data_IF_458583486156
#
_entry.id   IF_458583486156
#
_cell.length_a   1.000
_cell.length_b   1.000
_cell.length_c   1.000
_cell.angle_alpha   90.00
_cell.angle_beta   90.00
_cell.angle_gamma   90.00
#
_symmetry.space_group_name_H-M   'P 1'
#
loop_
_entity.id
_entity.type
_entity.pdbx_description
1 polymer ?
#
# COMPACT_ATOMS: atom_id res chain seq x y z
N UNK A 1 3.31 27.89 14.36
CA UNK A 1 1.85 28.92 14.35
C UNK A 1 1.75 29.54 13.53
N UNK A 2 0.26 29.82 12.92
CA UNK A 2 0.02 30.99 11.88
C UNK A 2 1.03 32.01 11.83
N UNK A 3 1.24 32.42 10.75
CA UNK A 3 1.87 33.98 10.17
C UNK A 3 1.00 34.63 9.65
N UNK A 4 1.09 35.89 10.16
CA UNK A 4 0.61 37.33 9.31
C UNK A 4 0.70 37.15 7.88
N UNK A 5 -0.15 37.25 6.78
CA UNK A 5 0.07 37.65 5.24
C UNK A 5 1.53 37.98 5.24
N UNK A 6 1.50 39.81 5.56
CA UNK A 6 2.85 40.38 5.31
C UNK A 6 3.98 39.56 5.57
N UNK A 7 4.33 38.50 6.35
CA UNK A 7 5.30 38.09 6.43
C UNK A 7 5.78 36.67 6.14
N UNK A 8 4.39 36.03 5.62
CA UNK A 8 4.41 34.95 4.52
C UNK A 8 4.92 35.82 2.98
N UNK A 9 4.44 36.98 2.77
CA UNK A 9 4.70 37.44 1.36
C UNK A 9 6.39 37.67 1.35
N UNK A 10 6.39 38.33 2.74
CA UNK A 10 8.55 38.27 2.60
C UNK A 10 8.83 36.93 2.12
N UNK A 11 8.14 35.71 2.86
CA UNK A 11 9.46 34.50 2.76
C UNK A 11 8.86 34.30 0.79
N UNK A 12 7.34 34.18 0.45
CA UNK A 12 7.27 33.78 -0.87
C UNK A 12 8.22 34.69 -2.18
N UNK A 13 8.65 35.87 -1.82
CA UNK A 13 9.01 36.26 -3.01
C UNK A 13 10.48 35.67 -3.39
N UNK A 14 11.30 35.59 -2.42
CA UNK A 14 12.67 35.06 -2.71
C UNK A 14 12.20 33.43 -3.31
N UNK A 15 11.61 32.77 -2.23
CA UNK A 15 11.15 31.45 -2.95
C UNK A 15 10.94 30.90 -4.19
N UNK A 16 9.51 32.12 -4.66
CA UNK A 16 9.40 32.51 -5.69
C UNK A 16 10.63 32.38 -6.77
N UNK A 17 11.23 33.64 -6.70
CA UNK A 17 12.42 34.12 -7.31
C UNK A 17 13.09 32.80 -7.66
N UNK A 18 13.75 32.28 -6.66
CA UNK A 18 14.71 30.82 -6.72
C UNK A 18 13.54 29.86 -7.88
N UNK A 19 12.59 29.18 -7.22
CA UNK A 19 11.69 28.53 -8.17
C UNK A 19 11.59 29.10 -10.21
N UNK A 20 11.90 30.27 -10.03
CA UNK A 20 11.44 30.69 -11.55
C UNK A 20 12.62 30.70 -12.35
N UNK A 21 13.97 30.88 -11.38
CA UNK A 21 14.80 30.95 -12.36
C UNK A 21 15.49 29.21 -12.35
N UNK A 22 14.92 28.81 -11.39
CA UNK A 22 15.09 27.04 -11.88
C UNK A 22 14.60 26.65 -12.66
N UNK A 23 13.28 26.65 -13.30
CA UNK A 23 12.35 26.35 -13.99
C UNK A 23 12.67 26.71 -15.18
N UNK A 24 13.11 27.75 -15.48
CA UNK A 24 13.97 28.59 -16.77
C UNK A 24 15.21 27.70 -17.29
N UNK A 25 15.89 27.29 -16.26
CA UNK A 25 16.67 25.95 -16.37
C UNK A 25 16.21 25.22 -16.30
N UNK A 26 15.28 24.44 -16.58
CA UNK A 26 14.52 23.13 -17.07
C UNK A 26 14.58 22.53 -15.38
N UNK A 27 15.29 23.07 -14.62
CA UNK A 27 15.07 22.10 -12.97
C UNK A 27 14.05 22.27 -12.19
N UNK A 28 13.78 20.92 -11.73
CA UNK A 28 12.45 21.04 -10.61
C UNK A 28 12.78 20.85 -9.77
N UNK A 29 12.51 21.36 -8.40
CA UNK A 29 13.14 21.12 -7.10
C UNK A 29 12.34 20.01 -6.40
N UNK A 30 10.92 19.45 -6.66
CA UNK A 30 10.60 17.81 -6.07
C UNK A 30 10.33 18.16 -5.02
N UNK A 31 10.68 18.59 -3.70
CA UNK A 31 10.44 18.87 -2.00
C UNK A 31 10.46 19.55 -1.92
N UNK A 32 9.41 20.49 -1.94
CA UNK A 32 9.12 22.21 -1.64
C UNK A 32 8.47 21.45 -0.13
N UNK A 33 9.29 21.78 0.62
CA UNK A 33 8.29 21.99 2.53
C UNK A 33 9.33 22.92 3.33
N UNK A 34 8.73 22.85 4.70
CA UNK A 34 9.55 24.21 5.67
C UNK A 34 10.93 24.13 5.64
N UNK A 35 11.66 23.16 5.66
CA UNK A 35 12.73 22.64 6.52
C UNK A 35 13.82 22.78 5.25
N UNK A 36 13.19 23.08 3.78
CA UNK A 36 13.56 23.62 3.12
C UNK A 36 14.13 25.01 2.82
N UNK A 37 13.25 26.07 3.26
CA UNK A 37 13.23 26.87 3.25
C UNK A 37 14.22 27.78 4.16
N UNK A 38 15.44 28.10 3.58
CA UNK A 38 16.07 28.69 5.28
C UNK A 38 16.25 30.16 5.30
N UNK A 39 15.92 30.42 6.60
CA UNK A 39 16.02 31.71 7.49
C UNK A 39 17.57 32.22 8.09
N UNK A 40 18.46 33.17 7.32
CA UNK A 40 19.46 33.16 7.62
C UNK A 40 19.34 34.62 8.91
N UNK A 41 19.94 34.40 10.19
CA UNK A 41 20.44 35.47 10.65
C UNK A 41 20.20 36.95 10.84
N UNK A 42 20.48 36.98 9.82
CA UNK A 42 20.42 38.17 8.93
C UNK A 42 19.21 38.93 7.93
N UNK A 43 18.39 37.92 7.97
CA UNK A 43 17.26 38.00 7.64
C UNK A 43 16.83 37.44 6.42
N UNK A 44 17.89 36.82 5.28
CA UNK A 44 18.21 36.04 4.14
C UNK A 44 17.20 34.86 4.17
N UNK A 45 16.54 34.69 3.01
CA UNK A 45 15.68 33.24 2.79
C UNK A 45 16.42 32.83 1.41
N UNK A 46 16.29 31.72 1.63
CA UNK A 46 17.09 30.61 0.57
C UNK A 46 15.95 29.31 0.65
N UNK A 47 16.22 29.15 -1.11
CA UNK A 47 15.79 28.09 -0.99
C UNK A 47 16.48 26.58 -1.42
N UNK A 48 16.22 25.42 -0.45
CA UNK A 48 17.59 24.36 -0.68
C UNK A 48 17.43 23.35 -0.88
N UNK A 49 18.08 22.14 -0.74
CA UNK A 49 17.77 20.48 -1.10
C UNK A 49 17.15 20.47 -2.54
N UNK A 50 17.29 21.74 -3.36
CA UNK A 50 16.75 20.81 -5.38
C UNK A 50 17.35 19.49 -5.27
N UNK A 51 16.15 18.89 -5.61
CA UNK A 51 16.40 17.43 -5.52
C UNK A 51 16.80 16.20 -6.96
N UNK A 52 18.44 16.72 -6.08
CA UNK A 52 19.40 16.61 -7.37
C UNK A 52 19.20 14.88 -6.86
N UNK A 53 19.19 14.10 -5.79
CA UNK A 53 19.43 12.87 -5.23
C UNK A 53 18.03 11.68 -5.90
N UNK A 54 17.03 12.64 -6.85
CA UNK A 54 15.51 11.86 -7.81
C UNK A 54 16.10 11.48 -9.00
N UNK A 55 17.18 12.20 -9.41
CA UNK A 55 17.41 12.17 -11.25
C UNK A 55 17.78 10.81 -11.38
N UNK A 56 17.91 9.82 -10.82
CA UNK A 56 18.14 8.23 -10.83
C UNK A 56 17.33 7.36 -11.31
N UNK A 57 16.16 8.04 -11.10
CA UNK A 57 14.70 7.03 -11.33
C UNK A 57 13.41 7.91 -12.63
N UNK A 58 14.28 7.90 -13.55
CA UNK A 58 13.60 7.83 -15.09
C UNK A 58 13.10 6.76 -15.82
N UNK A 59 12.45 6.10 -15.41
CA UNK A 59 12.13 4.54 -16.18
C UNK A 59 11.23 3.56 -15.73
N UNK A 60 10.81 3.46 -14.25
CA UNK A 60 9.90 2.68 -13.74
C UNK A 60 8.71 3.08 -13.13
N UNK A 61 7.58 3.58 -13.56
CA UNK A 61 6.70 3.88 -12.80
C UNK A 61 6.07 2.51 -11.50
N UNK A 62 6.26 3.08 -10.19
CA UNK A 62 5.71 1.76 -9.44
C UNK A 62 6.29 2.73 -8.23
N UNK A 63 5.55 3.40 -7.15
CA UNK A 63 5.85 3.58 -5.73
C UNK A 63 5.89 2.56 -5.21
N UNK A 64 7.59 1.94 -5.06
CA UNK A 64 8.00 0.99 -4.26
C UNK A 64 8.34 1.72 -2.97
N UNK A 65 8.03 1.11 -1.64
CA UNK A 65 7.53 1.52 -0.33
C UNK A 65 8.99 1.75 0.34
N UNK A 66 10.60 1.28 -0.09
CA UNK A 66 11.62 1.43 0.34
C UNK A 66 11.93 2.92 -0.31
N UNK A 67 11.96 3.91 -0.96
CA UNK A 67 12.08 5.22 -1.36
C UNK A 67 11.41 5.80 -0.34
N UNK A 68 12.04 6.52 0.77
CA UNK A 68 12.13 7.23 1.75
C UNK A 68 11.20 8.48 1.10
N UNK A 69 9.82 8.35 1.79
CA UNK A 69 8.84 8.97 1.12
C UNK A 69 9.18 10.74 1.53
N UNK A 70 9.92 11.15 1.26
CA UNK A 70 9.96 12.13 1.77
C UNK A 70 8.94 12.90 2.09
N UNK A 71 8.38 14.14 3.17
CA UNK A 71 7.57 14.58 3.89
C UNK A 71 6.04 14.56 2.93
N UNK A 72 5.08 13.68 3.03
CA UNK A 72 4.07 13.31 2.31
C UNK A 72 3.12 14.06 1.89
N UNK A 73 3.09 14.86 3.18
CA UNK A 73 1.92 16.37 3.49
C UNK A 73 2.67 17.25 2.85
N UNK A 74 3.87 17.33 1.72
CA UNK A 74 3.78 18.34 0.13
C UNK A 74 3.39 17.78 -1.03
N UNK A 75 3.20 16.79 -0.69
CA UNK A 75 3.42 15.81 -2.32
C UNK A 75 2.49 16.49 -2.83
N UNK A 76 2.26 16.86 -4.51
CA UNK A 76 1.76 17.01 -5.27
C UNK A 76 0.91 15.56 -5.64
N UNK A 77 -0.40 15.86 -6.62
CA UNK A 77 -1.17 14.47 -6.65
C UNK A 77 -0.65 14.08 -7.86
N UNK A 78 0.41 14.87 -8.76
CA UNK A 78 1.12 14.04 -9.94
C UNK A 78 2.31 13.13 -9.60
N UNK A 79 2.89 13.81 -8.69
CA UNK A 79 4.14 12.70 -8.18
C UNK A 79 3.23 11.27 -7.55
N UNK A 80 2.43 11.74 -6.09
CA UNK A 80 1.61 10.87 -5.77
C UNK A 80 1.07 9.61 -6.63
N UNK A 81 1.06 9.99 -7.70
CA UNK A 81 0.33 8.60 -8.98
C UNK A 81 1.77 8.18 -9.59
N UNK A 82 2.59 8.75 -9.52
CA UNK A 82 3.75 9.04 -10.60
C UNK A 82 3.22 9.05 -12.33
N UNK A 83 2.58 10.37 -12.18
CA UNK A 83 2.55 10.74 -13.23
C UNK A 83 4.02 11.64 -13.75
N UNK A 84 4.22 12.10 -15.14
CA UNK A 84 4.73 13.29 -15.64
C UNK A 84 4.52 14.43 -15.23
N UNK A 85 5.78 14.95 -13.95
CA UNK A 85 5.89 16.39 -13.33
C UNK A 85 6.55 17.26 -14.30
N UNK A 86 5.91 18.42 -13.94
CA UNK A 86 6.74 19.66 -14.42
C UNK A 86 6.40 20.79 -13.61
N UNK A 87 6.91 22.28 -13.95
CA UNK A 87 7.09 23.05 -12.62
C UNK A 87 6.05 23.10 -12.05
N UNK A 88 4.84 23.01 -12.72
CA UNK A 88 3.04 22.69 -11.64
C UNK A 88 3.29 22.09 -10.54
N UNK A 89 4.57 21.54 -10.42
CA UNK A 89 4.02 20.14 -9.27
C UNK A 89 5.03 21.16 -8.13
N UNK A 90 6.02 22.03 -8.32
CA UNK A 90 6.55 22.88 -6.91
C UNK A 90 5.56 23.78 -6.38
N UNK A 91 4.47 24.25 -7.70
CA UNK A 91 3.59 25.13 -7.31
C UNK A 91 2.44 24.75 -6.44
N UNK A 92 2.27 23.69 -5.99
CA UNK A 92 1.37 22.69 -5.72
C UNK A 92 1.83 22.42 -4.19
N UNK A 93 2.91 21.72 -4.23
CA UNK A 93 4.39 21.82 -2.96
C UNK A 93 3.90 23.14 -2.16
N UNK A 94 4.28 24.34 -3.02
CA UNK A 94 4.25 25.62 -2.94
C UNK A 94 3.21 26.05 -1.85
N UNK A 95 1.83 26.34 -2.36
CA UNK A 95 0.66 26.02 -2.19
C UNK A 95 0.63 25.04 -0.73
N UNK A 96 0.90 24.09 -0.38
CA UNK A 96 0.78 23.31 0.82
C UNK A 96 1.44 24.04 2.35
N UNK A 97 2.91 24.71 2.10
CA UNK A 97 3.48 25.72 2.59
C UNK A 97 2.63 26.93 3.10
N UNK A 98 2.31 27.61 1.89
CA UNK A 98 1.09 28.57 2.03
C UNK A 98 -0.32 28.44 3.32
N UNK A 99 -0.71 27.21 2.86
CA UNK A 99 -1.67 26.73 3.66
C UNK A 99 -1.37 26.57 5.47
N UNK A 100 -0.09 26.12 5.26
CA UNK A 100 0.46 25.22 6.54
C UNK A 100 1.06 27.30 7.20
N UNK A 101 1.59 28.02 6.56
CA UNK A 101 1.62 29.45 7.43
C UNK A 101 0.44 29.81 7.36
N UNK A 102 -0.86 30.19 6.55
CA UNK A 102 -1.97 30.88 6.93
C UNK A 102 -2.50 30.12 8.32
N UNK A 103 -2.44 28.90 8.30
CA UNK A 103 -4.01 28.00 9.55
C UNK A 103 -2.63 27.50 10.26
N UNK A 104 -1.70 26.99 10.32
CA UNK A 104 -0.60 26.40 11.31
C UNK A 104 -0.95 25.14 11.28
N UNK A 105 -1.52 24.78 10.27
CA UNK A 105 -1.65 23.00 10.13
C UNK A 105 -1.77 23.08 8.69
N UNK A 106 -0.80 21.83 8.13
CA UNK A 106 -1.16 21.25 6.86
C UNK A 106 -2.48 20.85 6.21
N UNK A 107 -2.90 20.89 4.86
CA UNK A 107 -4.63 20.43 4.39
C UNK A 107 -5.01 19.42 4.95
N UNK A 108 -3.57 18.30 4.81
CA UNK A 108 -3.94 17.00 4.85
C UNK A 108 -2.62 16.39 5.75
N UNK A 109 -3.62 15.77 6.74
CA UNK A 109 -2.69 15.03 8.15
C UNK A 109 -3.72 14.01 8.54
N UNK A 110 -2.28 12.41 8.40
CA UNK A 110 -3.44 11.02 8.35
C UNK A 110 -1.99 10.18 9.10
N UNK A 111 -2.48 9.39 10.02
CA UNK A 111 -1.95 8.37 10.63
C UNK A 111 -0.66 7.62 9.82
N UNK A 112 -0.77 7.53 8.73
CA UNK A 112 -0.22 7.23 7.59
C UNK A 112 0.44 7.84 6.32
N UNK A 113 1.86 7.72 5.70
CA UNK A 113 1.53 8.53 4.66
C UNK A 113 1.41 8.22 3.52
N UNK A 114 1.19 6.94 3.82
CA UNK A 114 -0.30 6.59 2.22
C UNK A 114 -1.47 7.16 2.34
N UNK A 115 -2.33 7.79 3.35
CA UNK A 115 -3.41 7.96 3.92
C UNK A 115 -3.42 9.28 3.11
N UNK A 116 -2.14 10.08 3.51
CA UNK A 116 -1.99 11.74 3.46
C UNK A 116 -1.71 11.70 1.91
N UNK A 117 -1.14 10.77 0.92
CA UNK A 117 -0.70 10.90 -0.30
C UNK A 117 -2.22 10.44 -0.95
N UNK A 118 -3.15 9.65 -0.17
CA UNK A 118 -4.39 9.07 -0.76
C UNK A 118 -5.50 10.78 -0.81
N UNK A 119 -5.40 11.51 0.08
CA UNK A 119 -5.77 12.79 0.19
C UNK A 119 -5.33 13.72 -0.51
N UNK A 120 -4.12 13.65 -0.94
CA UNK A 120 -3.67 14.74 -1.55
C UNK A 120 -4.14 14.46 -3.29
N UNK A 121 -4.63 12.98 -3.51
CA UNK A 121 -4.83 12.42 -4.99
C UNK A 121 -6.57 12.67 -4.85
N UNK A 122 -6.98 12.85 -4.20
CA UNK A 122 -8.59 12.42 -3.77
C UNK A 122 -9.48 12.92 -3.27
N UNK A 123 -9.05 13.58 -1.97
CA UNK A 123 -9.55 14.52 -0.69
C UNK A 123 -9.85 15.44 -1.44
N UNK A 124 -11.30 16.26 -1.15
CA UNK A 124 -11.20 17.51 -1.10
C UNK A 124 -10.54 18.74 -0.40
N UNK A 125 -10.35 19.87 -0.51
CA UNK A 125 -9.48 20.79 0.13
C UNK A 125 -10.48 21.12 0.88
N UNK A 126 -9.49 21.21 2.23
CA UNK A 126 -10.37 22.04 3.13
C UNK A 126 -10.68 23.55 3.30
N UNK A 127 -11.04 24.41 3.40
CA UNK A 127 -11.50 25.71 3.08
C UNK A 127 -10.17 26.62 4.53
N UNK A 128 -9.30 27.08 4.23
CA UNK A 128 -8.91 27.95 5.15
C UNK A 128 -9.16 28.87 6.72
N UNK A 129 -10.39 29.70 6.03
CA UNK A 129 -11.71 29.64 6.51
C UNK A 129 -12.24 28.97 7.53
N UNK A 130 -12.05 27.84 6.94
CA UNK A 130 -12.72 26.64 8.34
C UNK A 130 -11.78 26.47 9.32
N UNK A 131 -10.56 26.69 9.56
CA UNK A 131 -9.51 26.48 10.40
C UNK A 131 -9.21 28.06 11.21
N UNK A 132 -9.11 28.72 10.47
CA UNK A 132 -8.79 30.32 10.51
C UNK A 132 -9.56 31.32 10.02
N UNK A 133 -10.82 31.65 10.59
CA UNK A 133 -12.35 32.58 10.11
C UNK A 133 -11.74 34.08 9.62
N UNK A 134 -10.49 34.73 9.75
CA UNK A 134 -10.53 35.74 9.72
C UNK A 134 -9.04 36.16 8.59
N UNK A 135 -9.06 34.63 7.87
CA UNK A 135 -8.38 34.46 6.66
C UNK A 135 -9.22 35.18 5.47
N UNK A 136 -8.36 36.43 5.08
CA UNK A 136 -8.97 37.67 3.79
C UNK A 136 -9.40 36.32 3.18
N UNK A 137 -10.34 36.50 2.01
CA UNK A 137 -11.41 34.94 1.17
C UNK A 137 -10.34 35.20 0.03
N UNK A 138 -9.35 36.75 -0.37
CA UNK A 138 -8.43 36.27 -1.41
C UNK A 138 -7.51 35.59 -1.06
N UNK A 139 -6.78 35.37 -0.33
CA UNK A 139 -5.55 34.87 0.07
C UNK A 139 -6.23 33.34 0.42
N UNK A 140 -7.29 33.02 0.52
CA UNK A 140 -8.04 31.47 0.39
C UNK A 140 -8.12 31.22 -1.09
N UNK A 141 -9.19 32.15 -1.65
CA UNK A 141 -8.48 32.03 -3.06
C UNK A 141 -7.62 31.84 -4.25
N UNK A 142 -6.38 32.56 -3.40
CA UNK A 142 -5.15 31.98 -4.01
C UNK A 142 -4.28 30.34 -3.72
N UNK A 143 -4.46 30.01 -2.64
CA UNK A 143 -4.06 29.17 -1.63
C UNK A 143 -4.98 28.06 -2.24
N UNK A 144 -6.36 27.95 -2.91
CA UNK A 144 -6.96 26.71 -3.30
C UNK A 144 -7.08 26.60 -4.78
N UNK A 145 -6.89 27.72 -5.61
CA UNK A 145 -5.85 27.58 -6.57
C UNK A 145 -4.58 26.82 -7.22
N UNK A 146 -3.58 27.08 -6.27
CA UNK A 146 -2.15 26.87 -6.40
C UNK A 146 -2.32 24.92 -5.86
N UNK A 147 -3.64 24.97 -4.90
CA UNK A 147 -3.88 23.45 -4.47
C UNK A 147 -4.68 22.72 -5.51
N UNK A 148 -5.01 23.15 -6.65
CA UNK A 148 -6.20 22.66 -7.35
C UNK A 148 -5.30 21.04 -7.96
N UNK A 149 -6.20 19.99 -7.58
CA UNK A 149 -5.84 18.71 -8.11
C UNK A 149 -5.72 18.88 -9.71
N UNK A 150 -6.32 18.72 -10.46
CA UNK A 150 -5.87 18.93 -11.82
C UNK A 150 -4.51 19.92 -12.23
N UNK A 151 -2.95 19.69 -12.43
CA UNK A 151 -2.45 21.02 -12.30
C UNK A 151 -2.39 21.61 -13.79
N UNK A 152 -3.39 21.78 -14.30
CA UNK A 152 -4.20 22.39 -15.79
C UNK A 152 -4.80 23.76 -15.31
N UNK A 153 -5.42 23.50 -13.72
CA UNK A 153 -6.32 24.28 -12.95
C UNK A 153 -5.48 25.55 -12.00
N UNK A 154 -4.16 25.25 -11.91
CA UNK A 154 -3.29 25.90 -10.98
C UNK A 154 -2.80 27.35 -12.26
N UNK A 155 -1.70 28.04 -11.15
CA UNK A 155 -1.21 28.74 -11.54
C UNK A 155 -0.24 28.07 -12.47
N UNK A 156 -0.03 28.68 -13.82
CA UNK A 156 0.99 27.81 -14.65
C UNK A 156 2.87 28.55 -14.53
N UNK A 157 2.56 29.50 -13.79
CA UNK A 157 4.42 30.03 -13.57
C UNK A 157 3.98 30.53 -11.94
N UNK A 158 5.17 30.24 -11.16
CA UNK A 158 5.31 30.42 -9.88
C UNK A 158 5.25 32.30 -9.79
N UNK A 159 5.96 32.70 -10.70
CA UNK A 159 5.17 34.28 -10.28
C UNK A 159 4.02 34.75 -10.60
N UNK A 160 3.22 34.32 -11.19
CA UNK A 160 2.11 34.32 -10.93
C UNK A 160 1.10 34.14 -9.97
N UNK A 161 1.47 32.92 -8.78
CA UNK A 161 1.11 32.76 -7.60
C UNK A 161 1.46 33.84 -6.81
N UNK A 162 2.92 34.03 -7.11
CA UNK A 162 3.50 34.95 -6.23
C UNK A 162 2.99 36.47 -6.16
N UNK A 163 2.74 36.66 -7.43
CA UNK A 163 1.77 38.11 -7.97
C UNK A 163 0.21 38.27 -7.25
N UNK A 164 -0.24 36.58 -7.13
CA UNK A 164 -1.95 37.12 -7.32
C UNK A 164 -2.07 37.02 -5.40
N UNK A 165 -0.70 36.23 -4.79
CA UNK A 165 -0.85 36.22 -3.18
C UNK A 165 -0.46 37.99 -2.63
N UNK A 166 0.52 38.62 -3.53
CA UNK A 166 0.76 39.80 -3.35
C UNK A 166 -0.72 40.74 -3.10
N UNK A 167 -0.97 40.78 -4.55
CA UNK A 167 -2.33 41.39 -4.68
C UNK A 167 -3.46 41.26 -3.81
N UNK A 168 -3.75 39.91 -3.39
CA UNK A 168 -4.75 39.63 -2.15
C UNK A 168 -4.37 40.11 -0.94
N UNK A 169 -2.64 40.55 -0.61
CA UNK A 169 -2.51 40.68 0.71
C UNK A 169 -2.55 42.31 1.10
N UNK A 170 -2.52 42.88 0.13
CA UNK A 170 -3.08 44.03 -0.42
C UNK A 170 -4.54 44.55 -0.52
N UNK A 171 -5.15 43.50 -0.81
CA UNK A 171 -6.32 43.81 -1.13
C UNK A 171 -7.13 44.12 0.82
N UNK A 172 -6.48 42.68 1.11
CA UNK A 172 -6.61 42.47 2.55
C UNK A 172 -6.31 43.95 3.63
N UNK A 173 -5.03 44.32 3.32
CA UNK A 173 -4.81 45.72 4.34
C UNK A 173 -5.53 47.00 4.12
N UNK A 174 -5.91 46.82 2.57
CA UNK A 174 -6.62 47.92 2.11
C UNK A 174 -8.03 48.07 2.60
N UNK A 175 -8.96 46.70 2.87
CA UNK A 175 -10.20 46.66 3.21
C UNK A 175 -11.60 46.23 2.23
N UNK A 176 -10.25 45.92 1.10
CA UNK A 176 -11.88 46.31 -0.07
C UNK A 176 -11.81 44.74 -0.05
N UNK A 177 -13.14 44.28 0.04
CA UNK A 177 -13.54 42.74 -0.26
C UNK A 177 -13.73 42.72 -1.99
N UNK A 178 -13.11 41.88 -2.41
CA UNK A 178 -13.04 41.75 -3.79
C UNK A 178 -14.82 41.66 -4.38
N UNK A 179 -14.87 42.61 -5.27
CA UNK A 179 -15.90 42.48 -6.57
C UNK A 179 -15.97 40.72 -6.39
N UNK A 180 -17.42 40.27 -6.42
CA UNK A 180 -17.76 39.14 -7.08
C UNK A 180 -16.90 39.02 -8.61
N UNK A 181 -16.31 37.82 -8.85
CA UNK A 181 -15.83 37.66 -10.11
C UNK A 181 -16.96 37.36 -10.33
N UNK A 182 -17.94 37.88 -11.76
CA UNK A 182 -18.22 37.45 -12.74
C UNK A 182 -18.07 35.91 -12.90
N UNK A 183 -18.36 34.75 -12.37
CA UNK A 183 -18.56 33.85 -13.40
C UNK A 183 -18.66 34.01 -14.59
N UNK A 184 -18.02 33.96 -15.82
CA UNK A 184 -18.30 33.99 -17.22
C UNK A 184 -18.56 32.24 -17.14
N UNK A 185 -20.22 32.49 -17.65
CA UNK A 185 -20.85 31.90 -17.94
C UNK A 185 -20.16 31.04 -19.60
N UNK A 186 -19.95 29.96 -19.20
CA UNK A 186 -19.67 29.13 -20.14
C UNK A 186 -20.68 29.30 -21.64
N UNK A 187 -20.61 29.46 -22.66
CA UNK A 187 -21.26 29.94 -23.74
C UNK A 187 -21.94 28.54 -24.10
N UNK A 188 -23.07 28.88 -24.47
CA UNK A 188 -23.87 27.49 -24.85
C UNK A 188 -23.07 27.00 -25.85
N UNK A 189 -22.78 25.92 -26.46
CA UNK A 189 -22.63 25.18 -27.66
C UNK A 189 -24.09 25.18 -28.15
N UNK A 190 -24.31 26.03 -29.47
CA UNK A 190 -25.39 25.75 -30.18
C UNK A 190 -25.49 24.26 -30.80
N UNK A 191 -26.26 23.54 -30.58
CA UNK A 191 -26.54 22.64 -31.27
C UNK A 191 -27.61 22.75 -31.85
N UNK A 192 -27.65 22.35 -33.28
CA UNK A 192 -29.07 22.63 -33.84
C UNK A 192 -30.56 22.00 -33.67
N UNK A 193 -31.65 21.93 -34.01
CA UNK A 193 -32.93 22.04 -32.95
C UNK A 193 -33.28 20.30 -33.81
N UNK A 194 -32.86 19.09 -33.44
CA UNK A 194 -33.34 18.24 -33.47
C UNK A 194 -34.41 17.95 -32.75
N UNK A 195 -35.81 18.26 -33.59
CA UNK A 195 -37.22 18.16 -32.67
C UNK A 195 -37.43 16.86 -32.08
N UNK A 196 -37.35 17.23 -30.67
CA UNK A 196 -37.80 16.17 -29.69
C UNK A 196 -39.62 16.68 -29.67
N UNK A 197 -40.63 15.75 -30.08
CA UNK A 197 -41.51 15.55 -30.45
C UNK A 197 -42.07 14.68 -29.29
N UNK A 198 -42.74 15.47 -28.13
CA UNK A 198 -43.07 15.14 -26.72
C UNK A 198 -43.60 13.76 -26.79
N UNK A 199 -43.18 13.08 -26.31
CA UNK A 199 -43.97 11.84 -25.39
C UNK A 199 -44.17 11.62 -24.73
N UNK A 200 -45.61 11.25 -24.61
CA UNK A 200 -46.49 11.10 -23.18
C UNK A 200 -45.98 10.44 -22.20
N UNK A 201 -46.06 10.26 -21.28
CA UNK A 201 -46.05 9.65 -19.44
C UNK A 201 -46.24 8.24 -20.31
N UNK A 202 -45.13 7.31 -19.52
CA UNK A 202 -45.40 5.90 -19.87
C UNK A 202 -46.13 5.29 -18.43
N UNK A 203 -46.90 4.87 -19.10
CA UNK A 203 -48.13 4.16 -17.77
C UNK A 203 -47.07 3.16 -16.61
N UNK A 204 -47.85 3.28 -15.07
CA UNK A 204 -47.67 1.92 -14.46
C UNK A 204 -48.25 0.93 -14.87
N UNK A 205 -47.26 0.12 -14.85
CA UNK A 205 -46.80 -1.63 -15.04
C UNK A 205 -47.14 -2.03 -14.00
N UNK A 206 -48.32 -2.79 -13.56
CA UNK A 206 -48.61 -4.08 -12.42
C UNK A 206 -48.01 -5.12 -12.69
N UNK A 207 -47.36 -5.79 -11.78
CA UNK A 207 -46.40 -6.82 -12.49
C UNK A 207 -47.29 -7.91 -12.52
N UNK A 208 -47.09 -8.70 -13.57
CA UNK A 208 -47.75 -9.80 -13.86
C UNK A 208 -46.97 -10.92 -13.66
N UNK A 209 -47.90 -11.86 -12.66
CA UNK A 209 -47.62 -13.29 -11.74
C UNK A 209 -46.74 -13.92 -12.80
N UNK A 210 -46.93 -14.52 -13.96
CA UNK A 210 -46.31 -15.05 -15.36
C UNK A 210 -44.69 -14.75 -15.47
N UNK A 211 -43.99 -13.46 -14.83
CA UNK A 211 -42.81 -13.23 -15.46
C UNK A 211 -42.10 -13.98 -13.93
N UNK A 212 -42.63 -13.99 -13.06
CA UNK A 212 -42.24 -14.43 -11.61
C UNK A 212 -41.70 -16.23 -11.79
N UNK A 213 -42.98 -16.64 -12.50
CA UNK A 213 -43.08 -18.20 -12.85
C UNK A 213 -41.64 -18.58 -13.92
N UNK A 214 -41.39 -17.96 -14.54
CA UNK A 214 -40.18 -17.83 -15.80
C UNK A 214 -38.98 -18.01 -15.13
N UNK A 215 -38.72 -17.29 -14.18
CA UNK A 215 -37.25 -16.66 -13.32
C UNK A 215 -37.18 -17.31 -12.03
N UNK A 216 -38.22 -18.13 -11.67
CA UNK A 216 -38.65 -18.65 -10.43
C UNK A 216 -38.18 -20.04 -11.31
N UNK A 217 -38.49 -20.64 -12.44
CA UNK A 217 -38.52 -21.84 -13.09
C UNK A 217 -36.91 -21.69 -13.21
N UNK A 218 -36.22 -20.64 -13.84
CA UNK A 218 -34.66 -21.06 -14.19
C UNK A 218 -33.47 -20.65 -13.32
N UNK A 219 -34.04 -20.28 -12.16
CA UNK A 219 -33.15 -20.28 -10.63
C UNK A 219 -33.11 -22.24 -10.08
N UNK A 220 -34.69 -22.67 -10.01
CA UNK A 220 -34.81 -23.84 -9.97
C UNK A 220 -34.07 -25.22 -11.00
N UNK A 221 -33.91 -24.73 -11.90
CA UNK A 221 -33.15 -25.43 -13.03
C UNK A 221 -31.92 -25.40 -12.85
N UNK A 222 -31.40 -24.20 -12.72
CA UNK A 222 -29.69 -24.10 -12.39
C UNK A 222 -29.34 -24.66 -10.80
N UNK A 223 -30.20 -24.69 -10.32
CA UNK A 223 -29.68 -25.24 -8.99
C UNK A 223 -30.07 -27.39 -8.79
N UNK A 224 -30.56 -27.85 -10.05
CA UNK A 224 -30.88 -29.09 -9.98
C UNK A 224 -29.48 -29.49 -11.10
N UNK A 225 -28.95 -28.98 -11.36
CA UNK A 225 -27.97 -28.66 -12.42
C UNK A 225 -26.66 -29.06 -11.49
N UNK A 226 -27.07 -27.53 -10.81
CA UNK A 226 -25.55 -27.88 -9.53
C UNK A 226 -25.62 -29.12 -8.64
N UNK A 227 -26.83 -29.50 -8.45
CA UNK A 227 -26.83 -30.57 -7.31
C UNK A 227 -26.43 -32.24 -8.65
N UNK A 228 -27.16 -32.08 -9.46
CA UNK A 228 -26.29 -33.45 -10.90
C UNK A 228 -25.30 -33.45 -11.00
N UNK A 229 -23.98 -31.85 -11.26
CA UNK A 229 -22.60 -31.90 -11.03
C UNK A 229 -22.24 -32.40 -9.78
N UNK A 230 -22.65 -31.96 -8.35
CA UNK A 230 -21.98 -32.66 -7.14
C UNK A 230 -22.54 -33.77 -7.02
N UNK A 231 -23.24 -34.83 -7.87
CA UNK A 231 -23.72 -36.09 -7.50
C UNK A 231 -22.98 -36.86 -8.70
N UNK A 232 -22.54 -36.09 -9.46
CA UNK A 232 -21.67 -36.91 -10.67
C UNK A 232 -20.66 -36.86 -9.66
N UNK A 233 -19.48 -36.32 -9.24
CA UNK A 233 -18.59 -35.68 -8.62
C UNK A 233 -18.16 -36.62 -7.65
N UNK A 234 -19.25 -36.67 -6.50
CA UNK A 234 -18.93 -37.34 -5.73
C UNK A 234 -19.59 -38.97 -5.54
N UNK A 235 -20.01 -39.23 -6.96
CA UNK A 235 -20.11 -40.58 -7.37
C UNK A 235 -18.71 -41.24 -7.96
N UNK A 236 -18.47 -40.50 -8.57
CA UNK A 236 -16.63 -41.19 -8.86
C UNK A 236 -15.78 -41.22 -8.17
N UNK A 237 -15.48 -40.41 -6.36
CA UNK A 237 -14.84 -40.67 -5.73
C UNK A 237 -14.87 -41.88 -4.82
N UNK A 238 -16.22 -42.14 -4.62
CA UNK A 238 -17.06 -43.65 -3.79
C UNK A 238 -15.99 -44.94 -4.69
N UNK A 239 -15.70 -44.78 -6.06
CA UNK A 239 -14.91 -45.71 -6.73
C UNK A 239 -13.51 -46.07 -6.87
N UNK A 240 -13.12 -44.96 -5.92
CA UNK A 240 -11.65 -45.41 -5.72
C UNK A 240 -10.98 -45.35 -4.39
N UNK A 241 -11.83 -46.24 -3.48
CA UNK A 241 -10.78 -46.47 -2.60
C UNK A 241 -10.45 -48.68 -2.52
N UNK A 242 -9.28 -48.14 -3.59
CA UNK A 242 -8.32 -49.71 -3.66
C UNK A 242 -7.30 -50.04 -2.61
N UNK A 243 -7.28 -50.67 -1.49
CA UNK A 243 -6.18 -50.38 -0.72
C UNK A 243 -4.76 -50.72 -1.33
N UNK A 244 -3.63 -50.01 -0.84
CA UNK A 244 -2.17 -49.69 -1.20
C UNK A 244 -1.83 -51.07 -0.96
N UNK A 245 -1.53 -51.12 -1.97
CA UNK A 245 0.07 -52.45 -1.99
C UNK A 245 1.21 -52.14 -2.49
N UNK A 246 2.39 -52.63 -1.94
CA UNK A 246 3.64 -51.69 -1.86
C UNK A 246 4.13 -52.54 -3.40
N UNK A 247 4.19 -50.91 -3.99
CA UNK A 247 5.24 -50.76 -5.22
C UNK A 247 6.83 -51.19 -5.09
N UNK A 248 7.86 -51.95 -5.41
CA UNK A 248 8.84 -52.14 -5.25
C UNK A 248 9.52 -50.68 -6.30
N UNK A 249 10.41 -50.03 -6.17
CA UNK A 249 10.93 -48.60 -7.17
C UNK A 249 11.97 -49.89 -7.75
N UNK A 250 11.34 -48.98 -8.78
CA UNK A 250 12.43 -48.97 -10.28
C UNK A 250 13.55 -47.96 -10.18
N UNK A 251 15.02 -48.43 -10.02
CA UNK A 251 16.27 -48.23 -10.56
C UNK A 251 16.15 -47.54 -11.69
N UNK A 252 16.09 -46.55 -11.76
CA UNK A 252 16.75 -45.23 -12.68
C UNK A 252 18.11 -45.22 -13.11
N UNK A 253 18.35 -45.65 -14.22
CA UNK A 253 19.53 -45.85 -14.55
C UNK A 253 19.79 -44.53 -15.39
N UNK A 254 21.21 -43.45 -15.05
CA UNK A 254 20.86 -42.19 -15.63
C UNK A 254 22.03 -42.58 -16.98
N UNK A 255 21.96 -42.15 -18.09
CA UNK A 255 23.22 -41.78 -18.98
C UNK A 255 23.90 -40.48 -18.90
N UNK A 256 25.13 -40.90 -19.29
CA UNK A 256 26.18 -39.65 -18.65
C UNK A 256 26.49 -38.75 -19.82
N UNK A 257 26.54 -37.42 -19.75
CA UNK A 257 26.61 -36.20 -20.51
C UNK A 257 28.58 -36.21 -20.41
N UNK A 258 29.05 -35.55 -21.25
CA UNK A 258 30.53 -35.89 -21.19
C UNK A 258 31.53 -34.97 -20.28
N UNK A 259 32.72 -35.42 -20.19
CA UNK A 259 33.80 -35.35 -18.97
C UNK A 259 34.39 -33.94 -19.47
N UNK A 260 34.48 -33.11 -18.70
CA UNK A 260 35.49 -31.84 -18.77
C UNK A 260 36.54 -32.25 -17.75
N UNK A 261 38.00 -31.73 -17.66
CA UNK A 261 39.22 -32.51 -17.28
C UNK A 261 39.03 -32.97 -15.58
N UNK A 262 38.67 -33.38 -15.17
CA UNK A 262 40.02 -34.93 -14.34
C UNK A 262 41.16 -34.00 -13.21
N UNK A 263 40.43 -33.02 -12.23
CA UNK A 263 41.05 -34.43 -11.34
C UNK A 263 40.36 -33.47 -9.80
N UNK A 264 39.16 -34.43 -8.82
CA UNK A 264 38.64 -34.13 -7.93
C UNK A 264 39.36 -33.76 -6.47
N UNK A 265 39.28 -32.87 -5.49
CA UNK A 265 40.03 -33.12 -4.17
C UNK A 265 39.01 -34.49 -3.49
N UNK A 266 39.39 -35.08 -2.79
CA UNK A 266 39.05 -36.23 -1.90
C UNK A 266 38.25 -35.73 -0.72
N UNK A 267 36.96 -36.58 -0.38
CA UNK A 267 36.06 -35.69 0.35
C UNK A 267 35.69 -35.77 1.54
N UNK A 268 35.20 -34.91 2.55
CA UNK A 268 34.28 -35.18 3.55
C UNK A 268 34.85 -34.39 4.67
N UNK A 269 34.28 -33.48 5.65
CA UNK A 269 32.63 -33.45 5.25
C UNK A 269 32.73 -32.15 6.18
N UNK A 270 32.14 -30.77 5.90
CA UNK A 270 31.54 -29.71 6.74
C UNK A 270 31.67 -28.69 6.16
N UNK A 271 32.02 -28.34 4.43
CA UNK A 271 31.94 -27.15 3.94
C UNK A 271 30.73 -27.12 3.07
N UNK A 272 29.25 -26.62 3.36
CA UNK A 272 28.76 -26.20 2.17
C UNK A 272 28.33 -25.27 1.14
N UNK A 273 29.54 -24.72 2.07
CA UNK A 273 29.56 -23.28 0.75
C UNK A 273 30.29 -23.72 -0.22
N UNK A 274 31.75 -24.44 -0.04
CA UNK A 274 32.89 -24.91 -0.65
C UNK A 274 32.28 -25.83 -2.01
N UNK A 275 31.15 -26.50 -1.64
CA UNK A 275 30.05 -27.53 -2.96
C UNK A 275 29.32 -26.59 -3.64
N UNK A 276 28.37 -25.74 -2.98
CA UNK A 276 27.50 -24.82 -3.39
C UNK A 276 28.61 -23.80 -4.73
N UNK A 277 29.91 -23.33 -4.21
CA UNK A 277 30.90 -22.56 -4.89
C UNK A 277 31.70 -23.35 -6.38
N UNK A 278 31.63 -23.98 -6.19
CA UNK A 278 32.29 -25.17 -7.39
C UNK A 278 30.82 -25.28 -8.24
N UNK A 279 29.60 -24.99 -7.85
CA UNK A 279 28.39 -25.25 -8.46
C UNK A 279 28.08 -24.20 -9.99
N UNK A 280 28.87 -23.02 -9.36
CA UNK A 280 28.65 -21.67 -9.29
C UNK A 280 29.89 -21.31 -10.02
N UNK A 281 30.38 -22.00 -9.72
CA UNK A 281 32.14 -21.67 -10.79
C UNK A 281 32.01 -22.87 -11.96
N UNK A 282 31.41 -23.55 -11.97
CA UNK A 282 31.06 -24.53 -12.86
C UNK A 282 30.02 -23.84 -13.67
N UNK A 283 29.29 -23.29 -13.37
CA UNK A 283 28.15 -22.60 -14.58
C UNK A 283 27.69 -21.34 -13.67
N UNK A 284 28.34 -20.18 -14.03
CA UNK A 284 28.12 -18.91 -12.96
C UNK A 284 26.90 -18.03 -13.34
N UNK A 285 26.10 -18.71 -14.38
CA UNK A 285 24.92 -18.09 -14.94
C UNK A 285 23.19 -19.02 -14.74
N UNK A 286 24.15 -19.88 -13.75
CA UNK A 286 22.46 -20.99 -12.97
C UNK A 286 22.49 -20.11 -12.00
N UNK A 287 21.29 -19.93 -12.17
CA UNK A 287 20.41 -19.59 -11.15
C UNK A 287 20.36 -20.43 -9.75
N UNK A 288 20.02 -21.56 -10.13
CA UNK A 288 19.71 -22.92 -8.83
C UNK A 288 21.12 -22.35 -8.33
N UNK A 289 21.85 -22.87 -8.92
CA UNK A 289 23.87 -22.52 -8.23
C UNK A 289 24.09 -21.75 -7.36
N UNK A 290 23.26 -20.68 -7.74
CA UNK A 290 23.79 -19.05 -6.69
C UNK A 290 22.28 -19.48 -5.50
N UNK A 291 21.25 -20.34 -5.85
CA UNK A 291 20.28 -20.34 -5.01
C UNK A 291 20.94 -21.50 -3.68
N UNK A 292 21.66 -22.53 -4.30
CA UNK A 292 22.43 -23.44 -3.45
C UNK A 292 22.96 -22.25 -2.69
N UNK A 293 23.79 -21.75 -3.09
CA UNK A 293 25.26 -21.14 -2.78
C UNK A 293 24.77 -20.43 -1.43
N UNK A 294 23.53 -19.54 -1.83
CA UNK A 294 22.96 -18.81 -0.52
C UNK A 294 22.63 -19.17 0.40
N UNK A 295 21.71 -20.57 0.14
CA UNK A 295 21.24 -21.58 1.43
C UNK A 295 22.57 -21.94 2.03
N UNK A 296 23.84 -22.66 1.29
CA UNK A 296 24.74 -22.65 2.58
C UNK A 296 25.32 -21.55 3.42
N UNK A 297 25.24 -20.51 2.68
CA UNK A 297 25.86 -18.79 3.20
C UNK A 297 24.98 -19.04 4.65
N UNK A 298 23.78 -18.93 4.38
CA UNK A 298 22.33 -18.83 5.10
C UNK A 298 22.21 -19.41 6.67
N UNK A 299 22.76 -21.07 5.83
CA UNK A 299 23.01 -21.89 7.01
C UNK A 299 24.45 -22.00 8.27
N UNK A 300 25.19 -21.12 7.41
CA UNK A 300 26.75 -20.70 7.88
C UNK A 300 26.24 -19.43 8.66
N UNK A 301 25.52 -18.55 8.61
CA UNK A 301 24.52 -17.56 9.56
C UNK A 301 25.29 -16.02 8.92
N UNK A 302 25.87 -16.56 7.82
CA UNK A 302 26.49 -15.28 6.83
C UNK A 302 25.64 -14.49 6.08
N UNK A 303 24.47 -13.94 6.54
CA UNK A 303 23.25 -13.34 5.99
C UNK A 303 23.47 -12.27 5.21
N UNK A 304 24.77 -11.87 4.41
CA UNK A 304 25.18 -10.74 4.11
C UNK A 304 25.41 -11.44 2.53
N UNK A 305 26.30 -12.59 2.83
CA UNK A 305 26.06 -13.29 1.20
C UNK A 305 25.46 -14.06 1.10
N UNK A 306 24.36 -14.44 1.48
CA UNK A 306 23.04 -15.46 1.45
C UNK A 306 22.36 -14.29 0.64
N UNK A 307 22.13 -13.44 1.13
CA UNK A 307 21.28 -12.03 0.41
C UNK A 307 21.99 -12.10 -1.31
N UNK A 308 23.13 -11.55 -1.43
CA UNK A 308 24.14 -11.26 -2.38
C UNK A 308 23.35 -12.59 -3.26
N UNK A 309 23.67 -13.90 -2.80
CA UNK A 309 23.83 -14.88 -3.82
C UNK A 309 22.30 -14.73 -4.18
N UNK A 310 20.98 -14.53 -3.47
CA UNK A 310 19.53 -14.79 -3.45
C UNK A 310 19.48 -13.30 -4.79
N UNK A 311 20.12 -12.61 -4.63
CA UNK A 311 19.68 -11.17 -5.26
C UNK A 311 20.45 -11.78 -7.09
N UNK A 312 21.64 -12.43 -7.03
CA UNK A 312 22.39 -12.47 -8.35
C UNK A 312 21.37 -13.76 -8.69
N UNK A 313 20.71 -14.47 -7.96
CA UNK A 313 19.58 -15.96 -8.61
C UNK A 313 18.86 -14.92 -9.25
N UNK A 314 18.01 -13.81 -8.56
CA UNK A 314 16.71 -12.89 -9.67
C UNK A 314 17.60 -12.12 -10.32
N UNK A 315 18.61 -11.88 -10.54
CA UNK A 315 18.94 -10.87 -11.84
C UNK A 315 19.13 -11.80 -13.25
N UNK A 316 19.74 -13.28 -12.59
CA UNK A 316 19.62 -14.48 -13.69
C UNK A 316 18.47 -14.73 -14.09
N UNK A 317 17.65 -15.15 -13.25
CA UNK A 317 16.25 -15.29 -13.32
C UNK A 317 15.06 -14.86 -12.71
N UNK A 318 14.25 -13.33 -13.42
CA UNK A 318 13.28 -12.66 -12.61
C UNK A 318 12.12 -13.26 -12.29
N UNK A 319 12.31 -14.47 -12.56
CA UNK A 319 10.92 -15.45 -12.84
C UNK A 319 11.17 -16.60 -11.34
N UNK A 320 11.96 -16.78 -10.97
CA UNK A 320 12.62 -17.37 -9.71
C UNK A 320 11.93 -17.34 -8.46
N UNK A 321 10.76 -17.44 -8.45
CA UNK A 321 10.13 -17.13 -7.08
C UNK A 321 10.49 -17.16 -5.86
N UNK A 322 11.25 -18.91 -5.71
CA UNK A 322 11.70 -19.16 -4.87
C UNK A 322 13.42 -18.32 -4.18
N UNK A 323 13.98 -17.95 -4.77
CA UNK A 323 15.03 -17.00 -4.61
C UNK A 323 14.55 -15.46 -3.76
N UNK A 324 13.10 -14.73 -4.06
CA UNK A 324 12.21 -14.18 -4.13
C UNK A 324 12.14 -14.62 -2.62
N UNK A 325 11.91 -15.68 -2.08
CA UNK A 325 11.21 -16.04 -0.58
C UNK A 325 12.26 -16.14 0.25
N UNK A 326 13.44 -16.44 -0.38
CA UNK A 326 14.41 -16.48 0.49
C UNK A 326 15.23 -15.39 0.83
N UNK A 327 15.46 -14.35 -0.42
CA UNK A 327 15.85 -13.01 0.06
C UNK A 327 15.03 -12.28 0.78
N UNK A 328 13.63 -12.71 0.88
CA UNK A 328 12.73 -11.94 2.02
C UNK A 328 12.66 -12.57 3.72
N UNK A 329 13.25 -13.92 3.50
CA UNK A 329 13.88 -14.46 5.15
C UNK A 329 15.03 -13.66 5.40
N UNK A 330 16.29 -13.71 4.58
CA UNK A 330 16.99 -12.75 4.75
C UNK A 330 17.08 -11.31 5.48
N UNK A 331 15.87 -10.43 4.71
CA UNK A 331 16.16 -9.10 4.87
C UNK A 331 15.00 -9.22 6.58
N UNK A 332 14.49 -9.99 5.88
CA UNK A 332 13.49 -9.63 7.46
C UNK A 332 14.26 -9.98 8.64
N UNK A 333 15.43 -10.96 8.29
CA UNK A 333 16.19 -11.61 10.07
C UNK A 333 16.89 -10.58 9.86
N UNK A 334 17.23 -9.37 8.64
CA UNK A 334 18.08 -8.05 9.33
C UNK A 334 17.57 -6.89 9.57
N UNK A 335 15.92 -7.01 9.63
CA UNK A 335 14.54 -5.80 9.93
C UNK A 335 14.30 -4.77 8.98
N UNK A 336 15.15 -5.05 7.73
CA UNK A 336 15.11 -4.77 6.43
C UNK A 336 13.56 -5.30 6.15
N UNK A 337 12.17 -4.83 6.71
CA UNK A 337 10.85 -5.49 6.59
C UNK A 337 10.43 -4.93 5.37
N UNK A 338 10.58 -3.52 4.86
CA UNK A 338 10.14 -3.00 3.51
C UNK A 338 10.39 -4.00 2.07
N UNK A 339 12.08 -3.95 2.02
CA UNK A 339 12.45 -4.81 1.08
C UNK A 339 12.09 -6.39 1.05
N UNK A 340 12.13 -6.82 2.23
CA UNK A 340 11.22 -8.07 2.47
C UNK A 340 9.97 -8.38 2.07
N UNK A 341 9.63 -7.51 2.40
CA UNK A 341 7.84 -7.56 1.91
C UNK A 341 7.76 -7.49 0.16
N UNK A 342 8.54 -6.77 -0.10
CA UNK A 342 8.35 -6.46 -1.50
C UNK A 342 8.84 -7.88 -2.25
N UNK A 343 10.14 -8.77 -1.81
CA UNK A 343 10.28 -9.73 -1.81
C UNK A 343 9.47 -10.91 -1.98
N UNK A 344 8.37 -11.12 -0.53
CA UNK A 344 7.29 -11.97 -0.23
C UNK A 344 6.47 -11.94 -1.36
N UNK A 345 5.96 -10.09 -2.20
CA UNK A 345 4.99 -9.81 -3.12
C UNK A 345 5.30 -10.67 -3.66
N UNK A 346 6.37 -10.47 -4.30
CA UNK A 346 7.15 -11.14 -6.04
C UNK A 346 7.32 -12.33 -6.03
N UNK A 347 7.62 -13.46 -4.84
CA UNK A 347 7.46 -14.61 -4.47
C UNK A 347 5.83 -14.83 -4.98
N UNK A 348 4.93 -14.53 -4.22
CA UNK A 348 3.59 -14.91 -4.02
C UNK A 348 2.81 -14.61 -5.50
N UNK A 349 3.50 -13.46 -6.31
CA UNK A 349 3.05 -13.45 -7.59
C UNK A 349 3.29 -14.31 -8.85
N UNK A 350 4.51 -14.65 -8.93
CA UNK A 350 4.89 -15.35 -9.50
C UNK A 350 4.68 -16.96 -9.25
N UNK A 351 4.52 -16.95 -8.18
CA UNK A 351 3.81 -18.61 -7.41
C UNK A 351 2.26 -18.10 -6.56
N UNK A 352 1.22 -17.92 -7.65
CA UNK A 352 0.27 -17.62 -6.50
C UNK A 352 -0.84 -18.59 -5.74
N UNK A 353 0.09 -20.34 -6.10
CA UNK A 353 -0.69 -21.14 -5.14
C UNK A 353 0.49 -21.70 -4.00
N UNK A 354 1.26 -20.84 -3.83
CA UNK A 354 2.14 -21.14 -2.53
C UNK A 354 1.42 -20.48 -1.70
N UNK A 355 1.01 -21.43 -0.74
CA UNK A 355 1.01 -21.01 0.86
C UNK A 355 2.02 -20.33 1.25
N UNK A 356 3.00 -20.67 1.32
CA UNK A 356 4.56 -20.02 1.67
C UNK A 356 4.34 -18.61 1.64
N UNK A 357 4.46 -18.44 0.28
CA UNK A 357 4.56 -16.89 -0.41
C UNK A 357 3.88 -16.17 0.26
N UNK A 358 2.30 -16.54 -0.16
CA UNK A 358 0.99 -16.04 0.49
C UNK A 358 0.92 -15.81 1.57
N UNK A 359 1.43 -16.81 2.72
CA UNK A 359 1.27 -16.36 4.30
C UNK A 359 2.16 -15.62 4.66
N UNK A 360 3.70 -15.52 4.08
CA UNK A 360 4.99 -14.85 3.92
C UNK A 360 4.33 -12.75 3.80
N UNK A 361 4.25 -12.88 2.90
CA UNK A 361 3.52 -11.80 1.90
C UNK A 361 2.54 -10.96 3.25
N UNK A 362 1.64 -11.73 3.51
CA UNK A 362 0.45 -11.25 4.19
C UNK A 362 1.31 -10.82 6.26
N UNK A 363 1.92 -11.54 6.31
CA UNK A 363 2.64 -11.80 7.82
C UNK A 363 3.57 -10.42 7.17
N UNK A 364 4.45 -10.18 6.48
CA UNK A 364 5.09 -8.91 6.40
C UNK A 364 3.96 -7.67 6.30
N UNK A 365 3.48 -7.85 4.88
CA UNK A 365 2.33 -6.55 5.22
C UNK A 365 1.61 -5.99 6.05
N UNK A 366 1.37 -7.55 7.55
CA UNK A 366 0.25 -6.77 8.22
C UNK A 366 1.45 -6.50 9.43
N UNK A 367 2.53 -6.83 9.86
CA UNK A 367 3.57 -6.07 10.20
C UNK A 367 3.64 -4.45 9.80
N UNK A 368 3.52 -4.17 8.77
CA UNK A 368 3.97 -3.14 8.33
C UNK A 368 2.96 -2.16 8.42
N UNK A 369 1.49 -2.62 8.93
CA UNK A 369 0.63 -1.93 8.91
C UNK A 369 -0.58 -1.97 7.78
N UNK A 370 -0.11 -2.36 6.67
CA UNK A 370 -0.73 -2.58 5.88
C UNK A 370 -1.67 -3.88 5.80
N UNK A 371 -2.88 -3.40 6.60
CA UNK A 371 -4.04 -4.71 6.87
C UNK A 371 -4.98 -5.14 5.56
N UNK A 372 -5.02 -3.93 5.05
CA UNK A 372 -6.07 -4.33 3.80
C UNK A 372 -5.42 -5.27 2.79
N UNK A 373 -4.39 -5.31 2.24
CA UNK A 373 -3.45 -5.87 1.12
C UNK A 373 -2.90 -7.00 2.35
N UNK A 374 -2.34 -6.84 3.50
CA UNK A 374 -2.28 -8.47 3.98
C UNK A 374 -3.32 -9.30 4.11
N UNK A 375 -4.87 -9.03 4.46
CA UNK A 375 -5.92 -9.57 4.27
C UNK A 375 -6.43 -10.67 3.12
N UNK A 376 -5.72 -10.06 1.86
CA UNK A 376 -5.85 -10.77 0.76
C UNK A 376 -5.30 -11.69 0.42
N UNK A 377 -4.09 -11.90 1.35
CA UNK A 377 -3.00 -13.07 1.11
C UNK A 377 -3.20 -13.82 1.94
N UNK A 378 -3.89 -13.14 3.30
CA UNK A 378 -4.20 -14.31 4.31
C UNK A 378 -5.58 -14.62 3.62
N UNK A 379 -6.60 -14.40 3.15
CA UNK A 379 -7.89 -14.87 1.79
C UNK A 379 -7.03 -16.12 0.86
N UNK A 380 -6.48 -15.70 0.71
CA UNK A 380 -5.42 -17.06 -0.53
C UNK A 380 -4.99 -17.62 0.04
N UNK A 381 -4.36 -17.83 1.16
CA UNK A 381 -3.58 -18.89 2.02
C UNK A 381 -5.29 -19.63 2.25
N UNK A 382 -6.20 -19.35 3.01
CA UNK A 382 -7.40 -20.09 3.28
C UNK A 382 -8.19 -20.51 2.55
N UNK A 383 -7.88 -20.04 1.04
CA UNK A 383 -8.69 -21.18 -0.06
C UNK A 383 -7.33 -21.90 -0.60
N UNK A 384 -6.30 -22.02 -0.50
CA UNK A 384 -4.81 -22.93 -0.21
C UNK A 384 -4.97 -24.42 0.61
N UNK A 385 -5.14 -23.42 1.91
CA UNK A 385 -4.81 -24.42 3.27
C UNK A 385 -5.82 -23.79 4.01
N UNK A 386 -7.01 -24.22 4.00
CA UNK A 386 -7.92 -23.82 5.48
C UNK A 386 -7.30 -24.34 6.49
N UNK A 387 -6.50 -25.18 7.21
CA UNK A 387 -6.33 -25.97 8.16
C UNK A 387 -5.03 -25.40 8.92
N UNK A 388 -4.70 -23.41 8.36
CA UNK A 388 -3.55 -22.71 9.41
C UNK A 388 -4.82 -22.12 9.96
N UNK A 389 -4.75 -21.72 10.94
CA UNK A 389 -5.01 -21.11 12.04
C UNK A 389 -4.66 -19.46 12.34
N UNK A 390 -3.61 -18.98 11.80
CA UNK A 390 -3.16 -17.55 11.57
C UNK A 390 -3.82 -17.02 10.96
N UNK A 391 -3.91 -17.15 9.59
CA UNK A 391 -4.60 -16.49 8.01
C UNK A 391 -6.18 -16.16 8.67
N UNK A 392 -6.90 -17.31 9.54
CA UNK A 392 -8.50 -17.42 9.90
C UNK A 392 -8.56 -16.07 10.61
N UNK A 393 -7.27 -15.98 11.75
CA UNK A 393 -7.46 -14.90 13.03
C UNK A 393 -7.46 -13.89 12.30
N UNK A 394 -6.19 -13.64 11.37
CA UNK A 394 -5.89 -12.18 10.62
C UNK A 394 -7.15 -12.11 10.02
N UNK A 395 -7.73 -12.65 9.64
CA UNK A 395 -8.80 -12.41 8.75
C UNK A 395 -9.99 -11.76 9.83
N UNK A 396 -10.40 -12.42 10.50
CA UNK A 396 -11.07 -12.45 11.68
C UNK A 396 -11.24 -11.27 12.53
N UNK A 397 -9.87 -10.84 12.90
CA UNK A 397 -9.64 -9.45 13.85
C UNK A 397 -9.70 -8.24 12.23
N UNK A 398 -9.82 -7.92 11.28
CA UNK A 398 -9.78 -7.52 10.54
C UNK A 398 -11.44 -6.97 10.16
N UNK A 399 -12.06 -8.49 10.02
CA UNK A 399 -13.40 -8.15 10.02
C UNK A 399 -13.93 -7.51 11.16
N UNK A 400 -13.48 -8.11 12.79
CA UNK A 400 -13.94 -7.61 13.97
C UNK A 400 -13.96 -5.84 13.77
N UNK A 401 -13.17 -5.13 13.70
CA UNK A 401 -12.14 -3.97 13.73
C UNK A 401 -12.69 -3.07 12.80
N UNK A 402 -13.71 -3.81 12.23
CA UNK A 402 -14.15 -3.08 10.48
C UNK A 402 -15.52 -3.16 11.07
N UNK A 403 -16.00 -3.33 11.63
CA UNK A 403 -17.44 -3.78 12.01
C UNK A 403 -18.42 -5.12 11.40
N UNK A 404 -17.72 -6.00 11.08
CA UNK A 404 -18.56 -6.89 10.28
C UNK A 404 -18.52 -7.90 11.35
N UNK A 405 -18.49 -7.48 12.54
CA UNK A 405 -18.71 -8.63 13.73
C UNK A 405 -18.73 -10.35 13.55
N UNK A 406 -20.47 -10.74 13.52
CA UNK A 406 -20.68 -11.77 12.72
C UNK A 406 -19.39 -12.64 11.92
N UNK A 407 -19.21 -12.28 11.01
CA UNK A 407 -17.77 -12.63 9.92
C UNK A 407 -16.94 -12.90 10.35
N UNK A 408 -16.60 -11.96 10.79
CA UNK A 408 -15.26 -12.38 12.21
C UNK A 408 -15.36 -13.05 12.77
N UNK A 409 -16.28 -13.45 13.68
CA UNK A 409 -16.20 -14.13 14.93
C UNK A 409 -16.39 -15.63 14.13
N UNK A 410 -17.28 -15.86 12.77
CA UNK A 410 -16.70 -17.29 12.20
C UNK A 410 -15.46 -17.43 11.93
N UNK A 411 -14.80 -16.33 11.59
CA UNK A 411 -13.27 -16.52 10.72
C UNK A 411 -12.87 -17.30 12.02
N UNK A 412 -12.88 -16.24 13.83
CA UNK A 412 -11.78 -16.15 15.09
C UNK A 412 -12.27 -17.65 15.10
N UNK A 413 -13.49 -18.22 15.26
CA UNK A 413 -14.55 -19.47 15.69
C UNK A 413 -12.97 -20.95 15.08
N UNK A 414 -13.36 -20.70 13.91
CA UNK A 414 -12.64 -21.14 12.92
C UNK A 414 -11.01 -21.32 13.00
N UNK A 415 -10.12 -20.42 13.56
CA UNK A 415 -8.65 -20.31 13.95
C UNK A 415 -8.67 -20.88 14.96
N UNK A 416 -9.58 -20.86 16.31
CA UNK A 416 -9.69 -21.09 17.56
C UNK A 416 -10.10 -23.01 17.88
N UNK A 417 -11.15 -22.92 16.63
CA UNK A 417 -10.75 -24.36 16.36
C UNK A 417 -9.67 -25.34 16.20
N UNK A 418 -9.02 -24.40 15.52
CA UNK A 418 -7.64 -25.15 14.65
C UNK A 418 -6.59 -25.05 15.83
N UNK A 419 -6.76 -23.27 16.32
CA UNK A 419 -5.60 -23.73 17.66
C UNK A 419 -6.66 -22.94 18.59
N UNK A 420 -7.19 -23.64 19.91
CA UNK A 420 -7.48 -22.80 20.74
C UNK A 420 -6.58 -21.79 21.56
N UNK A 421 -5.07 -22.17 21.88
CA UNK A 421 -4.51 -21.38 22.39
C UNK A 421 -3.64 -20.49 21.64
N UNK A 422 -3.91 -19.98 20.46
CA UNK A 422 -3.69 -19.36 19.31
C UNK A 422 -3.73 -17.40 19.91
N UNK A 423 -2.67 -17.01 20.10
CA UNK A 423 -3.00 -15.75 20.87
C UNK A 423 -3.90 -14.81 20.05
N UNK A 424 -2.99 -14.95 18.68
CA UNK A 424 -4.42 -13.42 17.83
C UNK A 424 -5.60 -13.95 17.53
N UNK A 425 -5.83 -15.44 18.06
CA UNK A 425 -7.58 -15.66 17.69
C UNK A 425 -8.10 -15.09 18.44
N UNK A 426 -7.71 -15.45 19.75
CA UNK A 426 -7.88 -14.99 21.23
C UNK A 426 -8.25 -13.43 21.41
N UNK A 427 -7.39 -12.71 21.00
CA UNK A 427 -7.31 -11.26 21.04
C UNK A 427 -8.53 -10.78 20.53
N UNK A 428 -8.36 -11.11 19.02
CA UNK A 428 -9.72 -10.73 18.14
C UNK A 428 -10.88 -11.50 18.63
N UNK A 429 -11.38 -12.64 19.51
CA UNK A 429 -12.38 -12.85 20.21
C UNK A 429 -12.65 -11.89 21.21
N UNK A 430 -11.61 -11.42 22.16
CA UNK A 430 -11.62 -10.21 23.36
C UNK A 430 -12.29 -8.96 22.26
N UNK A 431 -11.84 -8.24 21.18
CA UNK A 431 -12.31 -7.17 20.77
C UNK A 431 -13.82 -7.38 20.22
N UNK A 432 -14.21 -8.61 19.97
CA UNK A 432 -15.43 -9.09 19.26
C UNK A 432 -16.51 -8.88 20.87
N UNK A 433 -15.92 -9.98 21.56
CA UNK A 433 -16.79 -9.82 22.50
C UNK A 433 -16.93 -8.37 23.29
N UNK A 434 -15.80 -7.42 23.63
CA UNK A 434 -16.11 -5.90 23.78
C UNK A 434 -16.88 -5.34 23.06
N UNK A 435 -17.02 -5.44 21.55
CA UNK A 435 -18.37 -5.11 20.90
C UNK A 435 -19.08 -5.03 20.84
N UNK A 436 -20.05 -6.49 21.21
CA UNK A 436 -21.56 -6.86 21.93
C UNK A 436 -21.62 -6.54 23.10
N UNK A 437 -20.78 -5.98 24.22
CA UNK A 437 -21.16 -5.79 25.63
C UNK A 437 -21.11 -6.73 26.48
N UNK A 438 -20.23 -7.82 26.10
CA UNK A 438 -20.31 -8.77 27.20
C UNK A 438 -18.61 -8.15 27.58
N UNK A 439 -18.14 -8.11 28.55
CA UNK A 439 -17.21 -7.00 28.93
C UNK A 439 -16.27 -8.37 29.81
N UNK A 440 -17.30 -9.56 30.55
CA UNK A 440 -16.53 -10.37 31.35
C UNK A 440 -15.77 -11.70 30.20
N UNK A 441 -16.62 -11.77 29.35
CA UNK A 441 -15.62 -12.71 28.20
C UNK A 441 -14.45 -11.56 27.76
N UNK A 442 -14.68 -10.68 27.23
CA UNK A 442 -13.41 -9.60 26.63
C UNK A 442 -12.16 -9.84 27.28
N UNK A 443 -12.81 -9.29 28.96
CA UNK A 443 -11.51 -9.54 29.79
C UNK A 443 -11.04 -10.77 30.27
N UNK A 444 -11.64 -12.15 29.73
CA UNK A 444 -10.98 -13.30 29.93
C UNK A 444 -10.39 -13.72 28.91
N UNK A 445 -10.80 -13.23 27.66
CA UNK A 445 -9.75 -13.34 26.65
C UNK A 445 -8.63 -12.75 26.51
N UNK A 446 -8.75 -11.34 26.97
CA UNK A 446 -7.25 -10.73 26.92
C UNK A 446 -6.59 -10.59 28.27
N UNK A 447 -6.86 -11.23 29.11
CA UNK A 447 -6.12 -11.55 30.16
C UNK A 447 -4.90 -12.82 29.21
N UNK A 448 -5.81 -14.11 28.82
CA UNK A 448 -5.48 -14.87 28.69
C UNK A 448 -3.94 -14.68 27.55
N UNK A 449 -4.01 -13.54 26.56
CA UNK A 449 -3.03 -13.04 25.93
C UNK A 449 -1.67 -12.29 26.41
N UNK A 450 -2.48 -11.57 27.55
CA UNK A 450 -1.49 -10.83 28.41
C UNK A 450 -0.49 -12.05 29.06
N UNK A 451 -1.26 -13.01 29.35
CA UNK A 451 -0.11 -14.22 30.10
C UNK A 451 0.13 -15.44 29.35
N UNK A 452 -0.02 -15.65 28.00
CA UNK A 452 0.43 -16.41 27.19
C UNK A 452 1.91 -15.87 26.93
N UNK A 453 2.26 -16.96 25.63
CA UNK A 453 3.79 -16.29 25.13
C UNK A 453 3.57 -15.85 23.60
N UNK A 454 2.54 -14.77 23.83
CA UNK A 454 2.04 -14.30 22.54
C UNK A 454 3.27 -13.10 22.54
N UNK A 455 3.71 -12.68 21.66
CA UNK A 455 4.57 -11.73 20.98
C UNK A 455 4.75 -10.65 21.73
N UNK A 456 5.87 -9.89 22.24
CA UNK A 456 6.07 -8.59 23.25
C UNK A 456 4.74 -7.56 22.88
N UNK A 457 4.57 -7.10 21.91
CA UNK A 457 3.53 -6.13 21.05
C UNK A 457 2.01 -6.69 21.24
N UNK A 458 1.40 -7.73 20.83
CA UNK A 458 0.68 -8.12 20.81
C UNK A 458 0.22 -8.21 22.66
N UNK A 459 0.64 -8.58 23.56
CA UNK A 459 0.72 -8.58 25.07
C UNK A 459 0.57 -6.99 25.31
N UNK A 460 1.32 -6.40 24.78
CA UNK A 460 0.92 -4.90 25.22
C UNK A 460 0.19 -4.26 24.79
N UNK A 461 -0.77 -4.67 23.73
CA UNK A 461 -1.91 -4.20 23.47
C UNK A 461 -3.17 -4.92 24.10
N UNK A 462 -3.28 -6.18 24.56
CA UNK A 462 -4.03 -7.16 25.10
C UNK A 462 -4.37 -5.99 27.06
N UNK A 463 -3.02 -5.62 27.17
CA UNK A 463 -2.50 -5.29 28.54
C UNK A 463 -3.49 -4.27 28.25
N UNK A 464 -3.44 -2.78 27.25
CA UNK A 464 -4.06 -1.73 26.79
C UNK A 464 -5.64 -2.22 27.03
N UNK A 465 -5.87 -2.89 26.12
CA UNK A 465 -7.65 -2.77 26.06
C UNK A 465 -7.86 -3.57 27.77
N UNK A 466 -7.66 -4.30 28.25
CA UNK A 466 -7.75 -4.99 29.69
C UNK A 466 -8.31 -3.52 30.44
N UNK A 467 -7.33 -2.23 30.22
CA UNK A 467 -7.30 -0.78 31.19
C UNK A 467 -8.52 -0.61 30.71
N UNK A 468 -9.05 -0.50 28.89
CA UNK A 468 -9.96 0.44 28.82
C UNK A 468 -11.32 -0.53 29.35
N UNK A 469 -11.31 -1.65 29.44
CA UNK A 469 -12.74 -2.71 29.89
C UNK A 469 -13.14 -1.60 31.37
N UNK A 470 -14.31 -0.60 31.48
CA UNK A 470 -14.88 -0.26 32.10
C UNK A 470 -16.22 -1.47 33.02
#
# INVERSE_FOLDING_TARGET
>A
EPLPPERILEILKPVAEALAYAHEQGVLHRDIKPSNIMLTPEGGIFLTDFGLARMAQSGESTLSQDMMIGTPQYMSPEQAKGEKVDERTDIYSLGVVLFEMLTGRVPFSADTPYAVVHDHIYTPLPLPTTIKPDIYPGLERVVLKALAKNKDDRYQKVTELAKAFEEAVVEAASGVAPAPEEEKAAEPVIIPPTVVEAQPAAPEVKPSRRRWLVIGGAVAAFLLLICCVGFFFASKAQKAKGTPTPIARPEIRATPFPEGPTEPPPPGSDDPVGQALRQVEANPDDPHAHVMLGDAYALQGDKVKALEEYERAIELDPEYAEAYAKAGNMLAAQRELDRATEMYQRAAELEPDSVVANLKAGQALWGDGQIRPAVEYFRRVTELDPDLPLPHAAIGNFLVNTGRLEEGREELETALRLDPDLPEGRFGMGLYWEAVGDIEKARQEFEFVAQSNAKPWLKAEARKELQGLK
#
